data_IF_072911450569
#
_entry.id   IF_072911450569
#
_cell.length_a   1.000
_cell.length_b   1.000
_cell.length_c   1.000
_cell.angle_alpha   90.00
_cell.angle_beta   90.00
_cell.angle_gamma   90.00
#
_symmetry.space_group_name_H-M   'P 1'
#
loop_
_entity.id
_entity.type
_entity.pdbx_description
1 polymer ?
#
# COMPACT_ATOMS: atom_id res chain seq x y z
N UNK A 1 -4.49 29.73 -25.74
CA UNK A 1 -4.11 28.19 -24.84
C UNK A 1 -3.52 28.73 -24.12
N UNK A 2 -4.26 28.63 -22.77
CA UNK A 2 -3.77 28.47 -21.27
C UNK A 2 -3.63 26.83 -20.80
N UNK A 3 -1.89 26.80 -21.16
CA UNK A 3 -1.58 25.85 -20.65
C UNK A 3 -1.40 25.40 -19.29
N UNK A 4 -2.44 24.80 -18.90
CA UNK A 4 -2.71 23.81 -17.26
C UNK A 4 -1.16 23.98 -16.78
N UNK A 5 -0.54 24.11 -16.13
CA UNK A 5 0.42 23.73 -15.03
C UNK A 5 0.10 22.93 -14.66
N UNK A 6 -0.23 21.07 -14.54
CA UNK A 6 -0.38 20.44 -13.68
C UNK A 6 0.46 20.39 -12.36
N UNK A 7 0.53 21.02 -11.42
CA UNK A 7 1.10 21.07 -10.45
C UNK A 7 0.72 19.74 -9.41
N UNK A 8 2.21 19.18 -9.58
CA UNK A 8 2.38 17.51 -8.47
C UNK A 8 1.85 18.20 -7.15
N UNK A 9 0.51 17.50 -6.99
CA UNK A 9 0.14 17.46 -5.44
C UNK A 9 0.68 16.85 -4.60
N UNK A 10 2.11 17.02 -3.01
CA UNK A 10 2.19 16.33 -2.36
C UNK A 10 1.71 16.54 -1.31
N UNK A 11 0.85 15.40 -0.27
CA UNK A 11 0.62 15.84 1.13
C UNK A 11 1.17 15.27 2.36
N UNK A 12 1.14 15.85 3.04
CA UNK A 12 1.62 14.83 4.55
C UNK A 12 0.98 15.30 5.30
N UNK A 13 1.06 14.31 5.84
CA UNK A 13 -0.10 14.13 7.20
C UNK A 13 0.81 13.83 8.57
N UNK A 14 0.36 14.29 9.88
CA UNK A 14 0.96 14.19 10.93
C UNK A 14 0.22 12.18 11.16
N UNK A 15 0.86 11.64 11.33
CA UNK A 15 0.39 10.38 11.84
C UNK A 15 0.90 10.03 13.29
N UNK A 16 1.26 10.57 14.21
CA UNK A 16 1.79 10.49 15.49
C UNK A 16 0.65 10.40 16.69
N UNK A 17 -0.67 10.83 16.21
CA UNK A 17 -2.08 10.76 17.25
C UNK A 17 -3.01 9.41 16.85
N UNK A 18 -3.11 8.95 15.64
CA UNK A 18 -3.91 8.50 15.07
C UNK A 18 -3.36 6.79 14.77
N UNK A 19 -4.65 5.90 14.77
CA UNK A 19 -4.68 4.98 14.09
C UNK A 19 -3.76 4.64 12.85
N UNK A 20 -3.06 3.58 12.72
CA UNK A 20 -2.22 3.31 11.23
C UNK A 20 -3.31 3.30 10.20
N UNK A 21 -4.84 2.95 10.53
CA UNK A 21 -5.75 3.15 9.46
C UNK A 21 -6.59 4.32 9.46
N UNK A 22 -6.45 4.83 10.30
CA UNK A 22 -7.06 6.45 10.14
C UNK A 22 -6.33 7.36 9.42
N UNK A 23 -4.75 7.20 9.48
CA UNK A 23 -3.71 8.13 9.11
C UNK A 23 -3.35 7.44 7.43
N UNK A 24 -4.00 6.28 7.24
CA UNK A 24 -3.95 5.73 5.81
C UNK A 24 -4.96 6.44 5.21
N UNK A 25 -6.20 6.62 5.64
CA UNK A 25 -7.39 6.66 5.00
C UNK A 25 -7.20 8.11 4.93
N UNK A 26 -6.86 8.41 6.05
CA UNK A 26 -6.15 10.33 5.74
C UNK A 26 -5.48 11.09 4.35
N UNK A 27 -4.71 10.10 4.59
CA UNK A 27 -3.46 10.56 3.10
C UNK A 27 -4.00 9.83 1.87
N UNK A 28 -5.02 9.06 2.15
CA UNK A 28 -5.51 8.59 0.47
C UNK A 28 -6.81 9.28 0.15
N UNK A 29 -7.61 10.03 1.35
CA UNK A 29 -8.64 11.17 0.95
C UNK A 29 -8.25 12.33 0.54
N UNK A 30 -6.86 13.01 0.60
CA UNK A 30 -6.68 13.93 0.02
C UNK A 30 -6.12 14.06 -1.33
N UNK A 31 -6.00 12.95 -1.78
CA UNK A 31 -5.88 12.50 -3.11
C UNK A 31 -7.22 12.05 -4.08
N UNK A 32 -8.46 12.04 -3.33
CA UNK A 32 -9.71 11.66 -3.52
C UNK A 32 -10.02 10.30 -3.00
N UNK A 33 -9.17 9.44 -2.42
CA UNK A 33 -9.71 8.21 -2.08
C UNK A 33 -8.98 7.14 -3.01
N UNK A 34 -9.30 5.74 -2.68
CA UNK A 34 -8.95 4.57 -3.68
C UNK A 34 -9.77 4.68 -4.85
N UNK A 35 -11.24 4.75 -4.65
CA UNK A 35 -12.90 4.73 -5.28
C UNK A 35 -12.72 5.52 -6.52
N UNK A 36 -11.62 6.36 -6.40
CA UNK A 36 -11.30 7.42 -7.71
C UNK A 36 -10.65 6.95 -8.74
N UNK A 37 -9.82 5.68 -8.32
CA UNK A 37 -9.42 4.95 -9.68
C UNK A 37 -9.24 3.72 -9.51
N UNK A 38 -9.75 2.97 -8.73
CA UNK A 38 -9.80 1.46 -8.25
C UNK A 38 -11.96 1.77 -8.20
N UNK A 39 -12.01 0.84 -9.15
CA UNK A 39 -13.58 0.35 -8.70
C UNK A 39 -13.92 -1.33 -9.20
N UNK A 40 -14.84 -1.63 -8.61
CA UNK A 40 -15.51 -2.99 -8.50
C UNK A 40 -15.21 -4.48 -9.84
N UNK A 41 -14.31 -4.99 -9.70
CA UNK A 41 -14.01 -5.73 -10.92
C UNK A 41 -12.11 -5.65 -11.56
N UNK A 42 -11.96 -4.83 -10.77
CA UNK A 42 -10.69 -4.16 -11.27
C UNK A 42 -10.00 -5.11 -10.53
N UNK A 43 -8.72 -5.38 -11.56
CA UNK A 43 -7.34 -6.06 -10.85
C UNK A 43 -6.19 -5.35 -10.54
N UNK A 44 -6.05 -5.83 -8.94
CA UNK A 44 -5.10 -4.72 -8.12
C UNK A 44 -3.80 -5.34 -8.14
N UNK A 45 -3.05 -4.76 -8.20
CA UNK A 45 -1.13 -5.49 -8.08
C UNK A 45 -0.66 -4.76 -7.15
N UNK A 46 -0.69 -4.90 -5.78
CA UNK A 46 0.08 -4.27 -5.05
C UNK A 46 1.42 -4.77 -5.71
N UNK A 47 2.43 -3.84 -5.09
CA UNK A 47 3.96 -3.81 -5.33
C UNK A 47 4.83 -2.80 -3.76
N UNK A 48 4.42 -3.75 -2.39
CA UNK A 48 5.77 -3.14 -1.48
C UNK A 48 7.09 -3.44 -2.09
N UNK A 49 7.47 -3.12 -0.86
CA UNK A 49 9.12 -3.38 -0.90
C UNK A 49 9.34 -4.04 0.61
N UNK A 50 9.16 -4.91 1.01
CA UNK A 50 9.12 -5.96 2.32
C UNK A 50 10.17 -6.98 1.94
N UNK A 51 10.69 -7.53 1.07
CA UNK A 51 11.71 -8.72 0.73
C UNK A 51 12.88 -8.17 0.82
N UNK A 52 13.42 -7.76 2.00
CA UNK A 52 14.99 -7.28 1.66
C UNK A 52 15.30 -7.33 3.72
N UNK A 53 16.47 -7.12 3.72
CA UNK A 53 17.04 -7.32 5.24
C UNK A 53 17.01 -5.66 5.59
N UNK A 54 16.97 -4.93 5.02
CA UNK A 54 16.91 -3.31 5.34
C UNK A 54 15.62 -2.76 6.35
N UNK A 55 15.87 -2.21 7.36
CA UNK A 55 15.25 -2.44 8.30
C UNK A 55 14.06 -1.13 8.32
N UNK A 56 13.06 -1.04 8.85
CA UNK A 56 12.14 0.21 9.07
C UNK A 56 12.69 1.53 8.98
N UNK A 57 12.49 2.98 8.16
CA UNK A 57 11.80 2.74 7.17
C UNK A 57 11.94 2.12 5.95
N UNK A 58 13.76 1.68 5.60
CA UNK A 58 13.53 1.36 4.39
C UNK A 58 13.13 0.40 3.08
N UNK A 59 12.08 -0.48 4.23
CA UNK A 59 11.39 -1.37 4.01
C UNK A 59 10.04 -1.18 4.57
N UNK A 60 8.97 -2.14 3.55
CA UNK A 60 7.28 -1.81 3.98
C UNK A 60 7.24 -2.30 5.29
N UNK A 61 6.51 -1.46 6.07
CA UNK A 61 6.12 -1.94 7.43
C UNK A 61 4.91 -3.07 6.64
N UNK A 62 4.81 -4.36 7.51
CA UNK A 62 3.99 -5.42 7.34
C UNK A 62 2.61 -5.51 8.03
N UNK A 63 2.55 -4.34 9.27
CA UNK A 63 1.41 -3.98 9.36
C UNK A 63 0.35 -2.78 8.41
N UNK A 64 1.15 -1.65 8.50
CA UNK A 64 1.04 -0.53 7.05
C UNK A 64 0.44 -1.53 5.92
N UNK A 65 1.43 -2.79 5.50
CA UNK A 65 0.91 -3.59 4.21
C UNK A 65 -0.36 -3.92 4.38
N UNK A 66 -0.71 -5.09 5.40
CA UNK A 66 -1.65 -6.11 5.65
C UNK A 66 -3.01 -4.56 5.77
N UNK A 67 -2.64 -3.57 5.90
CA UNK A 67 -3.52 -2.13 5.74
C UNK A 67 -3.89 -2.02 5.18
N UNK A 68 -3.30 -1.63 4.26
CA UNK A 68 -3.21 -1.28 2.75
C UNK A 68 -4.11 -2.38 2.24
N UNK A 69 -3.66 -3.28 2.07
CA UNK A 69 -4.38 -4.46 1.37
C UNK A 69 -5.91 -4.74 1.88
N UNK A 70 -6.08 -4.79 2.89
CA UNK A 70 -7.58 -4.68 3.21
C UNK A 70 -8.29 -3.98 2.84
N UNK A 71 -7.50 -2.05 2.76
CA UNK A 71 -8.76 -1.24 2.43
C UNK A 71 -8.41 -1.33 0.96
N UNK A 72 -8.04 -1.88 0.32
CA UNK A 72 -8.16 -1.94 -1.50
C UNK A 72 -8.78 -3.16 -1.94
N UNK A 73 -9.43 -4.38 -0.49
CA UNK A 73 -10.03 -5.68 -0.71
C UNK A 73 -11.64 -5.59 -0.31
N UNK A 74 -11.77 -3.70 0.37
CA UNK A 74 -12.91 -3.53 0.65
C UNK A 74 -13.82 -2.63 -0.62
N UNK A 75 -13.01 -2.39 -1.68
CA UNK A 75 -13.65 -1.81 -3.04
C UNK A 75 -13.20 -3.03 -4.39
N UNK A 76 -12.40 -4.19 -4.41
CA UNK A 76 -12.06 -4.96 -5.09
C UNK A 76 -11.99 -6.04 -4.73
N UNK A 77 -12.30 -7.68 -5.09
CA UNK A 77 -11.53 -8.71 -4.73
C UNK A 77 -10.20 -9.60 -5.59
N UNK A 78 -10.22 -8.99 -6.54
CA UNK A 78 -9.26 -9.28 -7.78
C UNK A 78 -7.88 -8.93 -7.07
N UNK A 79 -6.97 -8.81 -5.86
CA UNK A 79 -5.86 -7.74 -5.61
C UNK A 79 -4.87 -9.39 -5.28
N UNK A 80 -3.40 -9.16 -6.26
CA UNK A 80 -1.93 -9.71 -6.03
C UNK A 80 -1.13 -8.99 -5.60
N UNK A 81 0.01 -9.66 -5.21
CA UNK A 81 1.09 -9.04 -5.08
C UNK A 81 1.98 -10.01 -5.56
N UNK A 82 3.33 -8.62 -6.40
CA UNK A 82 4.47 -9.26 -6.79
C UNK A 82 5.51 -8.40 -5.88
N UNK A 83 6.46 -8.69 -5.60
CA UNK A 83 8.06 -7.91 -5.07
C UNK A 83 9.06 -8.46 -5.40
N UNK A 84 10.06 -7.58 -5.51
CA UNK A 84 11.55 -7.81 -6.31
C UNK A 84 12.07 -8.48 -4.88
N UNK A 85 12.75 -9.43 -4.89
CA UNK A 85 13.37 -10.12 -3.50
C UNK A 85 15.09 -9.35 -4.26
N UNK A 86 15.69 -9.15 -3.16
CA UNK A 86 17.28 -8.87 -3.17
C UNK A 86 18.01 -10.41 -2.99
N UNK A 87 17.13 -11.56 -2.30
CA UNK A 87 17.48 -12.89 -1.45
C UNK A 87 16.96 -14.16 -2.24
N UNK A 88 16.28 -13.58 -3.62
CA UNK A 88 15.70 -14.42 -4.51
C UNK A 88 14.35 -15.59 -3.56
N UNK A 89 14.14 -14.70 -2.64
CA UNK A 89 12.73 -15.44 -1.69
C UNK A 89 11.02 -15.31 -1.99
N UNK A 90 11.23 -16.58 -2.31
CA UNK A 90 9.70 -16.10 -3.12
C UNK A 90 8.83 -15.75 -1.66
N UNK A 91 7.82 -14.73 -2.36
CA UNK A 91 6.99 -13.24 -1.84
C UNK A 91 5.88 -14.20 -0.84
N UNK A 92 5.22 -15.22 -1.03
CA UNK A 92 4.83 -15.94 -0.38
C UNK A 92 5.04 -16.76 1.01
N UNK A 93 6.41 -17.21 0.81
CA UNK A 93 7.04 -17.47 2.27
C UNK A 93 7.72 -16.18 2.96
N UNK A 94 7.97 -15.30 2.72
CA UNK A 94 8.63 -13.98 3.32
C UNK A 94 7.19 -13.45 3.84
N UNK A 95 6.20 -13.21 3.39
CA UNK A 95 5.38 -12.70 3.87
C UNK A 95 4.12 -13.12 4.72
N UNK A 96 4.53 -14.81 4.58
CA UNK A 96 4.11 -15.83 5.61
C UNK A 96 4.38 -16.21 6.65
N UNK A 97 6.04 -15.87 6.25
CA UNK A 97 6.77 -15.94 7.90
C UNK A 97 6.85 -14.80 8.73
N UNK A 98 6.51 -13.34 7.88
CA UNK A 98 6.17 -12.19 8.40
C UNK A 98 4.89 -12.26 9.53
N UNK A 99 3.86 -12.60 8.98
CA UNK A 99 2.40 -11.98 9.13
C UNK A 99 1.49 -13.73 9.43
N UNK A 100 2.29 -14.55 10.08
CA UNK A 100 1.62 -15.79 10.34
C UNK A 100 1.07 -16.56 9.63
N UNK A 101 1.03 -16.39 8.39
CA UNK A 101 -0.31 -16.94 7.61
C UNK A 101 -1.77 -16.40 7.92
N UNK A 102 -1.65 -15.00 7.90
CA UNK A 102 -3.17 -13.66 7.57
C UNK A 102 -3.55 -13.45 6.97
N UNK A 103 -2.60 -13.91 5.32
CA UNK A 103 -2.98 -13.86 4.11
C UNK A 103 -3.55 -15.05 3.12
#
# INVERSE_FOLDING_TARGET
MQTTQNKNSVSVIDASSDSLSNAIEKALKLHGGLSKFISKGDRVLLKPNFNTADPFPASSDPEFLLTVIKKVLDITSDVSMIESSMLRLKTENVINGIMGGEL
#
